data_IF_031419446432
#
_entry.id   IF_031419446432
#
_cell.length_a   1.000
_cell.length_b   1.000
_cell.length_c   1.000
_cell.angle_alpha   90.00
_cell.angle_beta   90.00
_cell.angle_gamma   90.00
#
_symmetry.space_group_name_H-M   'P 1'
#
loop_
_entity.id
_entity.type
_entity.pdbx_description
1 polymer ?
#
# COMPACT_ATOMS: atom_id res chain seq x y z
N UNK A 1 15.02 -11.96 9.68
CA UNK A 1 14.08 -12.02 8.23
C UNK A 1 13.16 -10.97 8.19
N UNK A 2 12.89 -10.14 9.31
CA UNK A 2 12.00 -8.80 8.68
C UNK A 2 13.18 -7.91 8.05
N UNK A 3 14.60 -7.79 8.45
CA UNK A 3 14.94 -6.85 7.74
C UNK A 3 15.31 -7.00 6.51
N UNK A 4 15.18 -8.12 5.68
CA UNK A 4 15.57 -8.48 4.23
C UNK A 4 14.35 -8.30 2.97
N UNK A 5 13.32 -7.89 4.40
CA UNK A 5 12.07 -7.87 3.13
C UNK A 5 11.83 -6.26 2.28
N UNK A 6 11.73 -5.68 3.46
CA UNK A 6 11.80 -4.15 2.95
C UNK A 6 12.77 -3.71 1.98
N UNK A 7 14.02 -4.18 2.74
CA UNK A 7 15.31 -3.62 1.54
C UNK A 7 15.04 -4.18 0.14
N UNK A 8 14.37 -5.96 0.02
CA UNK A 8 14.11 -6.06 -1.12
C UNK A 8 12.94 -5.72 -2.31
N UNK A 9 12.25 -5.20 -1.46
CA UNK A 9 10.92 -4.91 -2.07
C UNK A 9 10.85 -2.91 -2.19
N UNK A 10 12.39 -2.41 -2.10
CA UNK A 10 12.54 -1.09 -2.32
C UNK A 10 13.45 -1.07 -3.62
N UNK A 11 13.97 -2.67 -3.62
CA UNK A 11 14.92 -2.48 -4.83
C UNK A 11 14.19 -3.05 -5.67
N UNK A 12 13.26 -3.91 -6.02
CA UNK A 12 12.32 -4.20 -6.82
C UNK A 12 11.92 -3.37 -8.06
N UNK A 13 11.16 -2.12 -7.30
CA UNK A 13 10.98 -1.05 -7.79
C UNK A 13 11.90 -0.53 -8.77
N UNK A 14 12.93 -0.57 -8.88
CA UNK A 14 14.29 0.53 -9.61
C UNK A 14 14.56 -0.75 -10.98
N UNK A 15 13.77 -1.73 -11.65
CA UNK A 15 14.25 -2.28 -13.26
C UNK A 15 13.62 -1.79 -13.91
N UNK A 16 15.35 -0.99 -14.83
CA UNK A 16 14.92 0.51 -15.51
C UNK A 16 14.91 -0.20 -17.03
N UNK A 17 13.97 0.46 -17.90
CA UNK A 17 14.43 0.73 -19.12
C UNK A 17 13.93 2.07 -19.46
N UNK A 18 15.34 2.89 -19.81
CA UNK A 18 15.11 4.30 -20.41
C UNK A 18 14.35 4.69 -21.27
N UNK A 19 13.16 5.37 -21.06
CA UNK A 19 12.43 5.99 -21.93
C UNK A 19 12.79 7.36 -22.10
N UNK A 20 12.58 7.92 -23.24
CA UNK A 20 12.67 9.16 -23.81
C UNK A 20 11.57 9.69 -23.10
N UNK A 21 11.25 10.67 -21.74
CA UNK A 21 10.68 11.78 -21.37
C UNK A 21 11.22 12.77 -20.47
N UNK A 22 11.42 13.89 -20.25
CA UNK A 22 11.86 14.65 -19.70
C UNK A 22 10.97 15.07 -18.47
N UNK A 23 9.57 14.44 -18.00
CA UNK A 23 8.88 14.33 -17.22
C UNK A 23 9.19 13.68 -16.17
N UNK A 24 9.48 13.80 -14.77
CA UNK A 24 9.17 13.17 -13.62
C UNK A 24 8.51 13.59 -12.45
N UNK A 25 8.03 12.49 -11.95
CA UNK A 25 7.19 12.67 -10.93
C UNK A 25 7.94 12.75 -9.55
N UNK A 26 7.46 13.32 -8.47
CA UNK A 26 8.63 13.54 -6.71
C UNK A 26 7.93 12.07 -6.20
N UNK A 27 9.00 11.23 -5.96
CA UNK A 27 8.36 9.93 -5.01
C UNK A 27 9.08 10.09 -3.65
N UNK A 28 8.03 10.26 -2.33
CA UNK A 28 8.38 10.38 -1.22
C UNK A 28 8.80 9.50 -0.32
N UNK A 29 9.55 8.61 -0.03
CA UNK A 29 9.55 7.69 1.20
C UNK A 29 9.86 7.93 2.39
N UNK A 30 8.47 7.91 3.18
CA UNK A 30 8.52 8.34 4.78
C UNK A 30 9.49 8.06 5.74
N UNK A 31 9.92 8.44 6.32
CA UNK A 31 11.04 8.09 7.68
C UNK A 31 11.10 6.92 8.40
N UNK A 32 9.51 6.72 8.78
CA UNK A 32 9.01 5.44 8.87
C UNK A 32 8.94 4.11 8.60
N UNK A 33 9.83 4.34 7.14
CA UNK A 33 9.84 3.15 6.40
C UNK A 33 11.38 2.25 6.62
N UNK A 34 12.11 3.23 7.38
CA UNK A 34 13.65 2.77 7.09
C UNK A 34 14.25 3.33 8.92
N UNK A 35 15.50 2.80 9.05
CA UNK A 35 16.20 3.38 10.06
C UNK A 35 17.22 4.18 9.55
N UNK A 36 17.55 5.50 11.14
CA UNK A 36 18.74 5.79 10.72
C UNK A 36 20.20 5.23 10.24
N UNK A 37 20.13 4.19 10.70
CA UNK A 37 21.16 3.00 10.20
C UNK A 37 21.28 2.94 8.89
N UNK A 38 20.09 2.26 8.17
CA UNK A 38 19.78 2.05 7.28
C UNK A 38 20.12 3.11 5.90
N UNK A 39 19.99 4.13 6.02
CA UNK A 39 19.70 5.38 5.14
C UNK A 39 20.71 5.58 4.30
N UNK A 40 22.19 5.70 4.83
CA UNK A 40 23.29 5.90 4.25
C UNK A 40 23.54 4.59 3.11
N UNK A 41 22.84 3.32 3.58
CA UNK A 41 22.99 2.01 2.58
C UNK A 41 21.88 2.43 1.41
N UNK A 42 20.34 2.77 1.84
CA UNK A 42 19.83 3.01 0.75
C UNK A 42 20.14 3.79 -0.22
N UNK A 43 20.61 5.17 0.28
CA UNK A 43 20.95 6.33 -0.63
C UNK A 43 22.15 5.55 -1.80
N UNK A 44 23.25 4.72 -1.64
CA UNK A 44 23.70 4.41 -1.74
C UNK A 44 23.97 3.37 -2.63
N UNK A 45 22.29 2.50 -2.37
CA UNK A 45 22.06 1.78 -3.73
C UNK A 45 21.00 2.55 -4.75
N UNK A 46 19.92 3.28 -4.38
CA UNK A 46 19.82 4.01 -5.48
C UNK A 46 20.57 4.71 -6.45
N UNK A 47 21.60 5.69 -5.61
CA UNK A 47 22.72 6.55 -6.36
C UNK A 47 23.43 5.34 -7.36
N UNK A 48 23.90 4.52 -7.02
CA UNK A 48 24.57 3.50 -7.72
C UNK A 48 23.48 2.94 -9.18
N UNK A 49 21.90 2.54 -8.94
CA UNK A 49 21.05 2.22 -9.88
C UNK A 49 21.43 3.36 -11.11
N UNK A 50 21.16 4.50 -10.98
CA UNK A 50 21.37 5.93 -12.28
C UNK A 50 20.56 6.96 -11.77
N UNK A 51 21.96 7.57 -11.12
CA UNK A 51 21.80 9.37 -11.46
C UNK A 51 20.42 9.78 -10.79
N UNK A 52 19.58 8.90 -10.35
CA UNK A 52 18.88 9.52 -9.16
C UNK A 52 18.90 11.17 -7.91
N UNK A 53 19.32 12.19 -8.09
CA UNK A 53 19.21 12.99 -7.08
C UNK A 53 18.14 12.84 -5.70
N UNK A 54 18.76 12.02 -4.74
CA UNK A 54 18.00 11.67 -3.42
C UNK A 54 18.45 13.11 -2.47
N UNK A 55 17.60 13.14 -2.06
CA UNK A 55 17.73 14.44 -0.90
C UNK A 55 16.98 13.99 0.19
N UNK A 56 17.10 14.84 1.23
CA UNK A 56 15.99 14.16 2.59
C UNK A 56 15.47 15.81 2.78
N UNK A 57 14.19 15.41 3.24
CA UNK A 57 13.75 16.79 3.47
C UNK A 57 13.65 17.45 4.80
N UNK A 58 13.12 17.96 5.70
CA UNK A 58 12.79 18.71 6.74
C UNK A 58 12.22 17.54 7.82
N UNK A 59 11.34 16.47 7.39
CA UNK A 59 10.76 15.69 8.10
C UNK A 59 11.42 14.42 8.19
N UNK A 60 12.45 14.07 7.51
CA UNK A 60 13.58 13.30 7.52
C UNK A 60 13.04 11.77 6.51
N UNK A 61 12.43 12.21 5.60
CA UNK A 61 12.24 11.64 4.30
C UNK A 61 12.71 11.30 2.96
N UNK A 62 13.12 10.24 2.77
CA UNK A 62 13.82 10.47 1.07
C UNK A 62 12.80 10.54 0.35
N UNK A 63 13.24 11.83 -0.45
CA UNK A 63 13.04 12.56 -1.68
C UNK A 63 14.02 12.18 -3.01
N UNK A 64 13.35 11.96 -3.82
CA UNK A 64 13.91 11.41 -4.95
C UNK A 64 12.60 11.85 -6.33
N UNK A 65 13.47 11.68 -7.95
CA UNK A 65 12.59 12.10 -8.55
C UNK A 65 12.80 10.84 -9.70
N UNK A 66 11.45 10.56 -10.18
CA UNK A 66 11.11 9.30 -10.91
C UNK A 66 11.12 9.17 -12.32
N UNK A 67 11.53 8.94 -13.83
CA UNK A 67 10.91 9.62 -15.00
C UNK A 67 9.01 9.06 -14.79
N UNK A 68 8.10 9.47 -15.29
CA UNK A 68 6.72 9.54 -15.23
C UNK A 68 5.82 7.91 -15.89
N UNK A 69 6.69 7.92 -16.50
CA UNK A 69 6.34 6.26 -17.19
C UNK A 69 6.49 5.16 -16.21
N UNK A 70 7.79 5.30 -15.44
CA UNK A 70 8.29 4.55 -14.32
C UNK A 70 7.53 4.82 -12.87
N UNK A 71 7.01 5.49 -12.73
CA UNK A 71 6.36 6.05 -11.31
C UNK A 71 4.99 5.44 -12.27
N UNK A 72 4.77 5.81 -13.12
CA UNK A 72 2.65 4.96 -13.94
C UNK A 72 3.51 3.73 -13.33
N UNK A 73 4.10 3.26 -13.69
CA UNK A 73 3.67 1.64 -13.96
C UNK A 73 4.20 0.96 -12.74
N UNK A 74 4.77 1.68 -11.47
CA UNK A 74 4.82 1.35 -10.29
C UNK A 74 3.74 1.33 -9.38
N UNK A 75 2.43 2.74 -10.01
CA UNK A 75 1.36 2.36 -9.11
C UNK A 75 0.42 1.52 -9.94
N UNK A 76 0.69 1.49 -10.93
CA UNK A 76 -0.25 0.07 -11.71
C UNK A 76 0.02 -1.16 -11.41
N UNK A 77 1.36 -1.56 -10.95
CA UNK A 77 1.97 -2.66 -10.02
C UNK A 77 1.22 -2.74 -8.32
N UNK A 78 1.11 -1.27 -8.03
CA UNK A 78 0.52 -1.53 -6.39
C UNK A 78 -0.73 -1.64 -6.75
N UNK A 79 -1.82 -1.49 -7.78
CA UNK A 79 -3.39 -1.57 -8.15
C UNK A 79 -3.22 -3.28 -8.57
N UNK A 80 -2.39 -3.77 -9.06
CA UNK A 80 -3.07 -5.27 -9.67
C UNK A 80 -2.33 -6.33 -7.96
N UNK A 81 -1.23 -5.51 -7.53
CA UNK A 81 -0.75 -6.68 -6.32
C UNK A 81 -2.28 -6.38 -5.05
N UNK A 82 -2.87 -5.12 -5.23
CA UNK A 82 -4.31 -4.87 -4.58
C UNK A 82 -5.32 -5.75 -5.19
N UNK A 83 -5.41 -5.71 -6.16
CA UNK A 83 -6.56 -6.31 -6.70
C UNK A 83 -6.52 -8.10 -6.84
N UNK A 84 -5.34 -8.83 -7.09
CA UNK A 84 -4.44 -9.80 -6.61
C UNK A 84 -5.25 -10.25 -4.95
N UNK A 85 -4.76 -9.79 -4.10
CA UNK A 85 -4.61 -9.99 -2.95
C UNK A 85 -6.22 -9.86 -2.79
N UNK A 86 -7.21 -9.26 -3.30
CA UNK A 86 -8.86 -9.33 -3.20
C UNK A 86 -9.29 -10.85 -3.92
N UNK A 87 -8.82 -10.91 -4.86
CA UNK A 87 -9.43 -11.88 -5.32
C UNK A 87 -8.68 -13.27 -4.76
N UNK A 88 -7.27 -13.17 -4.04
CA UNK A 88 -7.31 -14.91 -2.93
C UNK A 88 -7.92 -14.51 -1.85
N UNK A 89 -8.42 -13.10 -1.45
CA UNK A 89 -9.41 -13.61 -0.53
C UNK A 89 -10.75 -14.24 -0.95
N UNK A 90 -11.27 -13.55 -1.97
CA UNK A 90 -12.71 -14.38 -2.64
C UNK A 90 -12.61 -15.32 -2.80
N UNK A 91 -11.19 -16.32 -3.01
CA UNK A 91 -11.48 -17.71 -3.52
C UNK A 91 -10.77 -18.36 -2.27
N UNK A 92 -10.82 -18.25 -1.70
CA UNK A 92 -10.23 -18.83 0.09
C UNK A 92 -11.22 -19.23 0.58
N UNK A 93 -11.78 -20.84 0.74
CA UNK A 93 -12.45 -21.15 1.30
C UNK A 93 -12.61 -20.67 2.88
N UNK A 94 -11.22 -20.64 3.44
CA UNK A 94 -11.26 -21.08 5.01
C UNK A 94 -11.48 -19.11 5.50
N UNK A 95 -11.72 -18.11 4.02
CA UNK A 95 -12.26 -16.81 4.17
C UNK A 95 -13.76 -16.53 3.64
N UNK A 96 -15.03 -17.99 3.65
CA UNK A 96 -15.77 -17.96 3.43
C UNK A 96 -16.60 -16.81 4.10
N UNK A 97 -16.56 -16.27 5.40
CA UNK A 97 -17.44 -15.33 5.83
C UNK A 97 -17.02 -13.72 4.91
N UNK A 98 -16.36 -13.52 4.31
CA UNK A 98 -16.26 -12.61 3.08
C UNK A 98 -16.86 -12.98 1.74
N UNK A 99 -17.79 -12.34 1.19
CA UNK A 99 -18.76 -12.67 0.25
C UNK A 99 -18.46 -11.85 -1.05
N UNK A 100 -17.75 -10.39 -0.82
CA UNK A 100 -17.62 -9.83 -1.47
C UNK A 100 -16.51 -8.63 -1.55
N UNK A 101 -15.61 -8.15 -2.18
CA UNK A 101 -15.01 -7.09 -1.95
C UNK A 101 -15.03 -5.83 -3.70
N UNK A 102 -15.36 -4.63 -3.05
CA UNK A 102 -15.20 -3.58 -3.54
C UNK A 102 -14.46 -2.56 -3.59
N UNK A 103 -13.24 -2.11 -4.76
CA UNK A 103 -12.26 -0.92 -4.23
C UNK A 103 -12.85 0.07 -5.30
N UNK A 104 -12.69 1.52 -5.01
CA UNK A 104 -13.27 2.71 -5.69
C UNK A 104 -11.45 2.71 -6.47
N UNK A 105 -11.71 3.76 -7.83
CA UNK A 105 -10.67 3.80 -8.37
C UNK A 105 -9.61 4.27 -7.72
N UNK A 106 -9.60 5.21 -6.64
CA UNK A 106 -8.27 5.80 -6.02
C UNK A 106 -7.96 4.66 -5.21
N UNK A 107 -7.81 3.63 -4.97
CA UNK A 107 -7.58 2.48 -3.89
C UNK A 107 -7.91 2.99 -2.12
N UNK A 108 -8.78 4.09 -1.93
CA UNK A 108 -8.70 4.32 -0.62
C UNK A 108 -10.31 4.50 -0.35
N UNK A 109 -11.29 3.70 -0.47
CA UNK A 109 -12.47 3.04 -0.22
C UNK A 109 -12.84 1.86 -0.65
N UNK A 110 -13.12 0.72 0.15
CA UNK A 110 -12.72 -0.64 0.31
C UNK A 110 -14.41 -1.07 0.46
N UNK A 111 -15.66 -1.70 0.42
CA UNK A 111 -16.57 -1.87 0.55
C UNK A 111 -16.47 -3.17 0.56
N UNK A 112 -16.85 -3.81 2.02
CA UNK A 112 -16.27 -5.77 2.49
C UNK A 112 -17.35 -6.26 3.14
N UNK A 113 -17.90 -6.86 2.32
CA UNK A 113 -19.33 -7.68 2.35
C UNK A 113 -19.27 -8.91 2.90
N UNK A 114 -20.06 -9.02 3.86
CA UNK A 114 -19.63 -10.15 4.80
C UNK A 114 -20.89 -10.92 5.53
N UNK A 115 -20.86 -11.93 6.02
CA UNK A 115 -21.66 -12.68 7.00
C UNK A 115 -21.19 -12.56 8.21
N UNK A 116 -21.99 -11.81 8.77
CA UNK A 116 -21.57 -10.56 9.83
C UNK A 116 -21.17 -11.95 11.12
N UNK A 117 -21.99 -12.47 11.72
CA UNK A 117 -22.50 -13.32 12.27
C UNK A 117 -21.04 -14.35 12.21
N UNK A 118 -20.64 -15.16 10.80
CA UNK A 118 -19.31 -15.89 10.89
C UNK A 118 -18.18 -15.03 11.15
N UNK A 119 -18.17 -13.55 10.40
CA UNK A 119 -17.33 -12.77 10.76
C UNK A 119 -16.58 -12.45 12.07
N UNK A 120 -17.72 -11.96 12.74
CA UNK A 120 -17.03 -11.42 14.15
C UNK A 120 -16.87 -12.82 15.01
N UNK A 121 -16.97 -13.39 14.65
CA UNK A 121 -16.51 -15.33 15.57
C UNK A 121 -15.73 -15.67 15.11
N UNK A 122 -15.39 -15.38 14.05
CA UNK A 122 -13.57 -15.65 13.50
C UNK A 122 -12.58 -14.50 13.19
N UNK A 123 -10.96 -14.99 13.03
CA UNK A 123 -10.39 -14.33 13.01
C UNK A 123 -10.07 -13.92 11.23
N UNK A 124 -11.01 -14.13 10.60
CA UNK A 124 -10.55 -13.62 9.04
C UNK A 124 -10.54 -12.15 9.15
N UNK A 125 -10.78 -11.26 9.73
CA UNK A 125 -10.39 -10.19 9.67
C UNK A 125 -9.01 -9.37 9.99
N UNK A 126 -8.36 -10.60 10.14
CA UNK A 126 -6.45 -9.95 10.23
C UNK A 126 -6.23 -10.50 8.80
N UNK A 127 -6.85 -10.89 7.76
CA UNK A 127 -6.30 -11.18 6.57
C UNK A 127 -6.94 -9.96 5.75
N UNK A 128 -7.73 -9.39 5.97
CA UNK A 128 -8.09 -8.23 5.70
C UNK A 128 -7.31 -6.88 5.69
N UNK A 129 -6.61 -7.07 7.19
CA UNK A 129 -5.61 -6.31 7.76
C UNK A 129 -4.41 -5.77 6.52
N UNK A 130 -3.95 -7.06 5.79
CA UNK A 130 -3.06 -7.00 4.78
C UNK A 130 -3.38 -6.23 3.31
N UNK A 131 -4.87 -5.90 2.78
CA UNK A 131 -5.79 -5.36 2.22
C UNK A 131 -5.32 -3.40 3.02
N UNK A 132 -5.53 -3.35 4.34
CA UNK A 132 -5.45 -2.26 4.77
C UNK A 132 -4.20 -1.82 4.63
N UNK A 133 -2.81 -2.35 4.75
CA UNK A 133 -1.67 -2.13 5.03
C UNK A 133 -1.15 -1.71 3.30
N UNK A 134 -1.20 -3.04 2.24
CA UNK A 134 -1.09 -2.68 1.02
C UNK A 134 -2.06 -1.23 0.50
N UNK A 135 -3.01 -0.71 0.78
CA UNK A 135 -4.22 0.12 0.51
C UNK A 135 -3.14 1.64 1.50
N UNK A 136 -2.68 1.40 2.50
CA UNK A 136 -2.11 2.71 3.14
C UNK A 136 -0.75 2.78 1.71
N UNK A 137 -0.72 1.78 2.04
CA UNK A 137 1.07 1.45 0.89
C UNK A 137 0.67 2.71 -0.84
N UNK A 138 -0.11 1.84 -0.96
CA UNK A 138 -0.18 2.43 -2.58
C UNK A 138 -0.81 3.96 -1.95
N UNK A 139 -1.85 4.58 -0.85
CA UNK A 139 -1.68 6.26 -1.07
C UNK A 139 -0.83 6.96 -0.14
N UNK A 140 0.32 6.03 0.34
CA UNK A 140 1.55 7.02 0.17
C UNK A 140 2.40 7.32 -0.68
N UNK A 141 2.03 6.34 -1.79
CA UNK A 141 3.41 6.80 -2.98
C UNK A 141 2.07 7.42 -4.10
N UNK A 142 0.55 7.63 -3.98
CA UNK A 142 -0.22 8.85 -4.64
C UNK A 142 0.09 9.84 -5.03
N UNK A 143 0.69 10.82 -5.36
CA UNK A 143 1.11 12.47 -5.33
C UNK A 143 -0.42 13.04 -5.47
N UNK A 144 -1.76 12.20 -5.94
CA UNK A 144 -2.68 12.85 -6.35
C UNK A 144 -3.63 13.43 -4.68
N UNK A 145 -3.08 12.29 -3.80
CA UNK A 145 -3.95 12.65 -2.50
C UNK A 145 -3.19 13.29 -1.67
N UNK A 146 -3.87 14.28 -0.63
CA UNK A 146 -3.14 14.81 0.32
C UNK A 146 -3.02 13.87 1.62
N UNK A 147 -4.09 12.79 1.76
CA UNK A 147 -3.97 11.74 2.93
C UNK A 147 -3.59 10.51 2.39
N UNK A 148 -2.95 9.78 3.32
CA UNK A 148 -2.10 8.65 2.71
C UNK A 148 -3.53 7.42 3.34
N UNK A 149 -4.42 7.77 4.05
CA UNK A 149 -5.32 6.84 4.85
C UNK A 149 -6.69 6.22 3.83
N UNK A 150 -6.83 4.94 3.99
CA UNK A 150 -7.80 3.99 3.86
C UNK A 150 -9.17 3.75 4.47
N UNK A 151 -10.12 3.98 3.58
CA UNK A 151 -11.59 3.53 4.88
C UNK A 151 -11.46 1.95 4.51
N UNK A 152 -12.05 1.12 5.19
CA UNK A 152 -13.02 -0.05 5.01
C UNK A 152 -14.30 0.19 5.50
N UNK A 153 -15.49 0.08 4.46
CA UNK A 153 -16.62 -0.15 4.97
C UNK A 153 -16.96 -1.77 5.11
N UNK A 154 -17.27 -1.95 6.06
CA UNK A 154 -17.69 -3.35 6.39
C UNK A 154 -19.57 -3.82 6.06
N UNK A 155 -19.87 -4.38 5.56
CA UNK A 155 -21.15 -4.28 4.86
C UNK A 155 -21.57 -5.74 5.27
N UNK A 156 -23.07 -5.88 6.21
CA UNK A 156 -23.70 -7.17 6.38
C UNK A 156 -24.63 -7.23 5.50
N UNK A 157 -24.26 -8.69 4.82
CA UNK A 157 -24.50 -9.17 3.80
C UNK A 157 -26.14 -9.75 3.72
N UNK A 158 -26.72 -9.61 4.87
CA UNK A 158 -28.14 -9.93 4.94
C UNK A 158 -28.93 -8.76 5.15
N UNK A 159 -28.29 -7.48 5.39
CA UNK A 159 -29.56 -6.28 5.77
C UNK A 159 -28.54 -5.31 3.85
N UNK A 160 -27.89 -5.63 3.68
CA UNK A 160 -27.03 -4.48 2.76
C UNK A 160 -26.51 -2.84 3.55
N UNK A 161 -26.43 -3.23 4.82
CA UNK A 161 -26.07 -2.04 5.69
C UNK A 161 -24.56 -1.87 5.89
N UNK A 162 -24.16 -0.91 6.13
CA UNK A 162 -22.58 -1.03 6.89
C UNK A 162 -23.01 -0.89 8.18
N UNK A 163 -22.27 -1.87 9.20
CA UNK A 163 -22.42 -2.03 10.32
C UNK A 163 -21.11 -1.59 11.54
N UNK A 164 -20.33 -1.05 10.12
CA UNK A 164 -18.55 -1.16 10.83
C UNK A 164 -17.90 -0.33 10.07
N UNK A 165 -16.83 0.29 10.35
CA UNK A 165 -16.14 1.24 9.71
C UNK A 165 -14.61 1.22 9.91
N UNK A 166 -13.76 0.61 9.17
CA UNK A 166 -12.38 0.93 9.79
C UNK A 166 -11.25 2.00 8.79
N UNK A 167 -10.87 3.14 9.58
CA UNK A 167 -9.97 4.00 8.78
C UNK A 167 -7.94 3.43 9.10
N UNK A 168 -7.37 2.99 8.09
CA UNK A 168 -6.03 2.54 8.04
C UNK A 168 -5.19 4.21 7.69
N UNK A 169 -4.31 4.70 8.44
CA UNK A 169 -3.24 3.79 9.28
C UNK A 169 -3.95 3.58 11.03
N UNK A 170 -4.82 5.08 10.94
CA UNK A 170 -5.35 5.16 12.55
C UNK A 170 -5.37 4.11 13.62
N UNK A 171 -6.02 2.76 12.74
CA UNK A 171 -7.09 1.51 13.28
C UNK A 171 -5.33 0.20 13.79
N UNK A 172 -4.53 0.83 12.85
CA UNK A 172 -2.84 0.19 13.29
C UNK A 172 -2.52 0.75 14.82
N UNK A 173 -2.72 2.01 14.53
CA UNK A 173 -2.46 3.09 15.59
C UNK A 173 -2.78 2.43 16.86
N UNK A 174 -4.09 2.53 17.22
CA UNK A 174 -4.71 1.84 18.46
C UNK A 174 -4.52 0.23 18.75
N UNK A 175 -3.62 -0.19 17.93
CA UNK A 175 -3.60 -1.53 18.59
C UNK A 175 -2.21 -1.69 19.47
N UNK A 176 -1.12 -0.45 19.23
CA UNK A 176 0.04 0.23 20.30
C UNK A 176 -0.02 0.35 21.50
#
# INVERSE_FOLDING_TARGET
MKKLVVSSLLVSLLVFVVGCGNQTEQVVIPQSFFSEEELDSIIKEMEVEGEVDVTINEDGNLVYNMPKDEYDEMMEEFRDNIDDMIEDVLEDETLSAVTDISVNNRYNSFDVTVDRAVFEESFQGMFILGLGISGVMYQTFDNTSDSDSVTFNYIDQATGEVYDTVVYPDALEEME
#
